data_IF_702438941237
#
_entry.id   IF_702438941237
#
_cell.length_a   1.000
_cell.length_b   1.000
_cell.length_c   1.000
_cell.angle_alpha   90.00
_cell.angle_beta   90.00
_cell.angle_gamma   90.00
#
_symmetry.space_group_name_H-M   'P 1'
#
loop_
_entity.id
_entity.type
_entity.pdbx_description
1 polymer ?
#
# COMPACT_ATOMS: atom_id res chain seq x y z
N UNK A 1 -28.77 -12.82 38.37
CA UNK A 1 -28.09 -13.65 37.15
C UNK A 1 -27.76 -12.79 35.96
N UNK A 2 -27.80 -11.96 35.78
CA UNK A 2 -27.68 -11.00 34.60
C UNK A 2 -25.37 -10.55 34.55
N UNK A 3 -24.94 -10.89 35.80
CA UNK A 3 -23.69 -10.29 35.43
C UNK A 3 -22.65 -11.52 35.67
N UNK A 4 -23.23 -12.65 35.66
CA UNK A 4 -23.12 -13.87 34.97
C UNK A 4 -22.86 -14.03 33.86
N UNK A 5 -23.31 -13.86 32.59
CA UNK A 5 -23.41 -13.71 31.60
C UNK A 5 -22.81 -13.09 31.24
N UNK A 6 -22.53 -11.65 31.28
CA UNK A 6 -21.36 -10.74 30.96
C UNK A 6 -19.91 -11.10 31.02
N UNK A 7 -20.20 -11.85 32.19
CA UNK A 7 -18.26 -12.53 32.43
C UNK A 7 -17.65 -13.60 31.65
N UNK A 8 -18.84 -14.17 31.11
CA UNK A 8 -18.63 -15.65 30.49
C UNK A 8 -18.16 -14.88 29.10
N UNK A 9 -19.31 -14.35 28.13
CA UNK A 9 -19.10 -13.20 27.02
C UNK A 9 -17.55 -12.65 26.95
N UNK A 10 -17.14 -11.94 28.15
CA UNK A 10 -15.70 -11.79 27.70
C UNK A 10 -14.97 -12.55 27.47
N UNK A 11 -14.73 -13.77 28.48
CA UNK A 11 -13.67 -14.47 28.61
C UNK A 11 -13.38 -15.13 27.38
N UNK A 12 -15.21 -15.47 26.32
CA UNK A 12 -14.91 -16.28 25.05
C UNK A 12 -14.28 -15.45 24.15
N UNK A 13 -14.17 -13.91 23.75
CA UNK A 13 -13.70 -13.34 22.96
C UNK A 13 -12.21 -13.30 23.21
N UNK A 14 -11.35 -13.31 24.73
CA UNK A 14 -10.09 -13.37 25.16
C UNK A 14 -9.59 -14.38 24.44
N UNK A 15 -10.40 -15.76 24.76
CA UNK A 15 -10.11 -16.93 24.34
C UNK A 15 -9.72 -17.18 22.90
N UNK A 16 -10.35 -16.98 22.21
CA UNK A 16 -10.97 -16.56 20.39
C UNK A 16 -9.46 -15.50 19.84
N UNK A 17 -9.12 -14.31 20.57
CA UNK A 17 -8.18 -13.60 20.12
C UNK A 17 -6.65 -14.36 20.43
N UNK A 18 -6.88 -14.73 21.65
CA UNK A 18 -5.58 -15.89 21.86
C UNK A 18 -5.43 -17.11 21.32
N UNK A 19 -6.58 -17.76 20.96
CA UNK A 19 -6.42 -18.92 19.71
C UNK A 19 -5.84 -18.86 18.10
N UNK A 20 -6.64 -17.54 18.06
CA UNK A 20 -6.13 -16.93 16.63
C UNK A 20 -4.96 -16.22 16.67
N UNK A 21 -4.45 -15.72 17.59
CA UNK A 21 -2.78 -15.43 17.98
C UNK A 21 -1.64 -16.49 17.76
N UNK A 22 -2.31 -18.00 18.42
CA UNK A 22 -1.22 -18.77 18.86
C UNK A 22 -1.48 -19.54 16.83
N UNK A 23 -2.61 -19.51 16.65
CA UNK A 23 -2.36 -20.36 14.94
C UNK A 23 -1.79 -19.37 14.47
N UNK A 24 -1.19 -18.01 14.32
CA UNK A 24 -0.63 -17.31 13.24
C UNK A 24 0.90 -17.88 13.72
N UNK A 25 1.23 -18.00 14.66
CA UNK A 25 2.42 -18.34 15.17
C UNK A 25 3.03 -19.67 15.16
N UNK A 26 1.86 -20.31 15.16
CA UNK A 26 2.39 -21.57 14.52
C UNK A 26 2.39 -21.59 13.34
N UNK A 27 1.63 -20.88 12.23
CA UNK A 27 2.31 -21.43 11.10
C UNK A 27 3.33 -20.46 10.57
N UNK A 28 3.48 -19.65 10.93
CA UNK A 28 4.60 -18.60 11.06
C UNK A 28 6.26 -19.54 11.41
N UNK A 29 6.03 -20.23 12.16
CA UNK A 29 7.10 -21.14 12.96
C UNK A 29 7.16 -22.39 11.62
N UNK A 30 6.20 -23.02 11.08
CA UNK A 30 6.24 -23.89 10.87
C UNK A 30 7.09 -23.60 9.21
N UNK A 31 6.79 -22.02 8.61
CA UNK A 31 7.13 -21.84 7.33
C UNK A 31 8.65 -21.18 7.23
N UNK A 32 9.27 -20.40 8.63
CA UNK A 32 10.64 -20.62 8.90
C UNK A 32 11.47 -22.25 8.91
N UNK A 33 11.05 -23.15 9.61
CA UNK A 33 11.66 -24.54 9.69
C UNK A 33 11.60 -25.12 8.22
N UNK A 34 10.59 -24.81 7.17
CA UNK A 34 10.85 -25.30 5.92
C UNK A 34 12.14 -24.57 5.23
N UNK A 35 11.99 -23.07 5.54
CA UNK A 35 13.26 -22.20 4.80
C UNK A 35 14.20 -22.45 4.67
N UNK A 36 14.38 -22.92 6.38
CA UNK A 36 16.19 -23.67 6.79
C UNK A 36 16.13 -24.84 6.37
N UNK A 37 15.06 -25.57 6.38
CA UNK A 37 15.61 -27.30 5.67
C UNK A 37 15.68 -27.12 4.37
N UNK A 38 15.30 -26.44 3.45
CA UNK A 38 15.91 -25.85 1.96
C UNK A 38 16.93 -25.13 1.87
N UNK A 39 17.59 -24.03 2.63
CA UNK A 39 19.05 -23.83 2.35
C UNK A 39 19.81 -24.86 3.33
N UNK A 40 19.98 -25.71 4.51
CA UNK A 40 20.69 -26.54 4.75
C UNK A 40 21.03 -27.90 3.93
N UNK A 41 19.87 -27.84 2.82
CA UNK A 41 19.99 -29.44 1.90
C UNK A 41 20.91 -28.39 0.68
N UNK A 42 20.76 -27.32 0.06
CA UNK A 42 21.14 -26.73 -0.83
C UNK A 42 23.00 -26.18 -0.39
N UNK A 43 23.54 -26.35 1.30
CA UNK A 43 24.64 -26.29 1.13
C UNK A 43 25.73 -27.66 1.23
N UNK A 44 24.96 -28.65 1.72
CA UNK A 44 25.52 -29.81 1.51
C UNK A 44 25.34 -30.49 0.16
N UNK A 45 25.35 -29.89 -0.94
CA UNK A 45 25.47 -30.43 -2.67
C UNK A 45 26.36 -29.28 -2.88
N UNK A 46 26.73 -28.67 -2.24
CA UNK A 46 28.51 -27.68 -2.66
C UNK A 46 29.62 -28.00 -1.93
N UNK A 47 29.96 -29.17 -1.50
CA UNK A 47 31.17 -29.68 -0.38
C UNK A 47 31.24 -30.60 -1.80
N UNK A 48 31.20 -31.14 -2.95
CA UNK A 48 32.04 -32.11 -3.52
C UNK A 48 32.42 -32.24 -5.13
N UNK A 49 33.53 -31.37 -5.55
CA UNK A 49 34.40 -31.20 -6.38
C UNK A 49 35.98 -30.39 -6.41
N UNK A 50 36.94 -30.62 -5.65
CA UNK A 50 38.14 -30.17 -5.86
C UNK A 50 38.40 -30.69 -6.65
N UNK A 51 39.00 -29.88 -7.88
CA UNK A 51 40.24 -29.85 -8.92
C UNK A 51 40.93 -28.50 -9.06
N UNK A 52 41.93 -28.27 -8.54
CA UNK A 52 43.00 -27.29 -9.18
C UNK A 52 43.03 -26.92 -10.62
N UNK A 53 43.18 -25.58 -10.78
CA UNK A 53 44.47 -25.33 -12.02
C UNK A 53 44.36 -23.29 -11.91
N UNK A 54 45.27 -23.35 -11.65
CA UNK A 54 46.48 -21.98 -12.24
C UNK A 54 45.76 -21.29 -12.69
N UNK A 55 46.94 -19.63 -12.31
CA UNK A 55 47.31 -18.46 -12.71
C UNK A 55 46.91 -18.18 -13.97
N UNK A 56 45.69 -16.57 -14.19
CA UNK A 56 46.47 -16.04 -15.25
C UNK A 56 45.77 -14.69 -14.87
N UNK A 57 46.83 -13.53 -15.07
CA UNK A 57 46.35 -12.51 -14.53
C UNK A 57 46.19 -11.56 -15.76
N UNK A 58 44.83 -11.02 -16.00
CA UNK A 58 44.83 -10.08 -16.56
C UNK A 58 43.50 -8.77 -16.51
N UNK A 59 44.28 -7.65 -16.57
CA UNK A 59 44.03 -6.37 -16.05
C UNK A 59 43.13 -6.00 -17.14
N UNK A 60 42.22 -4.72 -16.39
CA UNK A 60 41.21 -3.99 -17.01
C UNK A 60 39.26 -4.47 -16.71
N UNK A 61 38.58 -4.23 -16.55
CA UNK A 61 38.31 -2.92 -16.48
C UNK A 61 37.03 -2.84 -15.50
N UNK A 62 37.00 -1.46 -14.81
CA UNK A 62 36.05 -1.16 -13.55
C UNK A 62 34.50 -0.13 -14.37
N UNK A 63 33.90 -1.55 -14.91
CA UNK A 63 32.57 -0.92 -15.26
C UNK A 63 31.78 -0.78 -14.34
N UNK A 64 31.15 0.52 -13.54
CA UNK A 64 30.52 0.54 -12.32
C UNK A 64 29.57 -0.02 -12.09
N UNK A 65 28.84 -1.45 -11.10
CA UNK A 65 28.01 -1.91 -10.94
C UNK A 65 27.42 -0.49 -10.28
N UNK A 66 26.17 0.09 -10.70
CA UNK A 66 25.09 0.59 -10.38
C UNK A 66 24.58 -1.03 -9.16
N UNK A 67 24.55 -0.71 -8.11
CA UNK A 67 23.74 -1.95 -6.93
C UNK A 67 22.28 -0.55 -7.22
N UNK A 68 21.61 -0.93 -8.38
CA UNK A 68 20.32 -0.26 -7.61
C UNK A 68 19.97 -1.21 -6.70
N UNK A 69 19.86 -0.69 -5.34
CA UNK A 69 19.17 -1.14 -4.41
C UNK A 69 17.58 -0.97 -4.64
N UNK A 70 16.91 -2.11 -4.79
CA UNK A 70 16.04 -2.84 -5.32
C UNK A 70 14.74 -2.49 -3.84
N UNK A 71 14.46 -0.93 -3.81
CA UNK A 71 13.68 -0.85 -2.87
C UNK A 71 12.31 -1.68 -2.82
N UNK A 72 12.59 -2.79 -2.02
CA UNK A 72 11.25 -3.77 -1.61
C UNK A 72 11.08 -2.86 -0.14
N UNK A 73 9.99 -2.97 -0.38
CA UNK A 73 9.43 -2.28 0.65
C UNK A 73 8.89 -3.15 1.74
N UNK A 74 9.12 -3.22 2.52
CA UNK A 74 8.35 -4.05 3.65
C UNK A 74 7.12 -3.86 3.82
N UNK A 75 6.32 -4.90 3.15
CA UNK A 75 5.02 -5.00 2.97
C UNK A 75 4.32 -4.95 4.10
N UNK A 76 4.49 -5.46 5.49
CA UNK A 76 4.51 -5.61 6.70
C UNK A 76 4.15 -4.23 7.30
N UNK A 77 5.52 -3.13 6.82
CA UNK A 77 5.49 -1.57 7.44
C UNK A 77 4.33 -0.86 6.91
N UNK A 78 3.74 -1.44 5.76
CA UNK A 78 2.81 -0.55 5.32
C UNK A 78 1.29 -0.78 5.42
N UNK A 79 0.70 -1.71 5.39
CA UNK A 79 -0.78 -2.44 5.58
C UNK A 79 -0.92 -4.05 5.21
N UNK A 80 -2.00 -4.44 6.48
CA UNK A 80 -2.51 -5.59 6.13
C UNK A 80 -3.75 -5.45 6.29
N UNK A 81 -4.83 -6.18 5.08
CA UNK A 81 -6.54 -6.21 5.36
C UNK A 81 -6.52 -7.54 6.23
N UNK A 82 -7.84 -6.83 7.37
CA UNK A 82 -8.79 -8.64 7.59
C UNK A 82 -9.00 -9.42 7.21
N UNK A 83 -9.54 -8.94 5.64
CA UNK A 83 -9.68 -10.41 4.94
C UNK A 83 -9.06 -9.81 3.68
N UNK A 84 -8.43 -11.24 3.34
CA UNK A 84 -7.36 -11.52 2.16
C UNK A 84 -8.21 -11.98 1.05
N UNK A 85 -9.31 -12.50 1.60
CA UNK A 85 -9.98 -13.42 0.46
C UNK A 85 -9.92 -12.60 -0.77
N UNK A 86 -9.86 -13.67 -2.04
CA UNK A 86 -9.76 -13.05 -3.40
C UNK A 86 -8.53 -11.43 -3.44
N UNK A 87 -7.86 -11.06 -2.55
CA UNK A 87 -6.49 -10.30 -2.63
C UNK A 87 -5.43 -11.17 -3.65
N UNK A 88 -4.50 -10.68 -4.11
CA UNK A 88 -3.49 -10.41 -4.74
C UNK A 88 -2.29 -9.05 -4.18
N UNK A 89 -1.18 -9.79 -3.76
CA UNK A 89 -0.49 -8.44 -3.35
C UNK A 89 0.76 -8.49 -4.24
N UNK A 90 1.07 -7.06 -5.37
CA UNK A 90 1.67 -6.72 -6.26
C UNK A 90 2.56 -5.85 -5.71
N UNK A 91 3.94 -6.24 -6.00
CA UNK A 91 5.28 -5.37 -5.77
C UNK A 91 5.60 -4.54 -6.94
N UNK A 92 5.41 -3.23 -7.18
CA UNK A 92 5.75 -2.64 -8.25
C UNK A 92 7.04 -1.50 -8.02
N UNK A 93 7.78 -1.15 -8.32
CA UNK A 93 9.16 -0.28 -8.39
C UNK A 93 9.18 0.89 -7.43
N UNK A 94 7.31 1.27 -7.34
CA UNK A 94 7.02 2.59 -6.85
C UNK A 94 6.06 2.36 -5.72
N UNK A 95 5.37 1.46 -5.54
CA UNK A 95 4.69 0.82 -4.66
C UNK A 95 4.37 -0.57 -4.98
N UNK A 96 3.69 -0.77 -3.83
CA UNK A 96 3.20 -2.21 -3.31
C UNK A 96 1.42 -2.36 -3.33
N UNK A 97 0.44 -2.59 -4.16
CA UNK A 97 -0.80 -2.70 -3.93
C UNK A 97 -1.47 -4.24 -3.39
N UNK A 98 -2.43 -3.95 -2.62
CA UNK A 98 -3.49 -4.95 -2.49
C UNK A 98 -4.52 -4.92 -3.33
N UNK A 99 -4.41 -5.75 -4.38
CA UNK A 99 -5.85 -6.44 -5.95
C UNK A 99 -6.84 -6.85 -5.31
N UNK A 100 -8.10 -6.08 -5.40
CA UNK A 100 -9.29 -7.13 -4.72
C UNK A 100 -9.78 -7.55 -6.38
N UNK A 101 -9.62 -8.99 -6.49
CA UNK A 101 -10.34 -9.49 -8.02
C UNK A 101 -12.13 -9.23 -8.59
N UNK A 102 -12.54 -9.00 -7.14
CA UNK A 102 -14.11 -9.32 -7.28
C UNK A 102 -13.97 -7.45 -7.99
N UNK A 103 -13.76 -6.22 -7.25
CA UNK A 103 -13.92 -5.46 -7.40
C UNK A 103 -12.99 -4.23 -8.42
N UNK A 104 -12.19 -5.46 -9.17
CA UNK A 104 -10.99 -4.71 -10.15
C UNK A 104 -10.15 -3.70 -9.70
N UNK A 105 -9.92 -3.92 -8.70
CA UNK A 105 -9.09 -2.05 -8.73
C UNK A 105 -8.43 -2.58 -6.71
N UNK A 106 -7.53 -1.66 -6.48
CA UNK A 106 -6.69 -1.72 -5.15
C UNK A 106 -8.12 -1.79 -3.70
N UNK A 107 -7.46 -2.87 -2.77
CA UNK A 107 -8.25 -2.39 -1.29
C UNK A 107 -7.29 -1.26 -1.11
N UNK A 108 -6.17 -1.58 -0.93
CA UNK A 108 -5.34 -0.42 -0.55
C UNK A 108 -3.88 0.00 -1.44
N UNK A 109 -3.10 0.69 -1.80
CA UNK A 109 -1.51 0.65 -2.19
C UNK A 109 -0.84 1.51 -1.12
N UNK A 110 0.12 1.25 -1.01
CA UNK A 110 0.98 1.59 -0.11
C UNK A 110 2.76 2.03 -0.81
N UNK A 111 3.55 2.82 -0.45
CA UNK A 111 4.18 3.25 -0.76
C UNK A 111 4.96 4.22 0.25
N UNK A 112 6.62 4.44 0.05
CA UNK A 112 7.55 5.42 0.86
C UNK A 112 7.91 5.97 -0.27
N UNK A 113 7.57 7.71 0.64
CA UNK A 113 8.15 8.71 -0.77
C UNK A 113 8.81 9.75 0.11
N UNK A 114 9.91 9.90 -0.65
CA UNK A 114 10.95 10.78 -0.62
C UNK A 114 11.30 11.85 -1.48
N UNK A 115 11.91 13.22 -0.98
CA UNK A 115 11.95 14.09 -1.49
C UNK A 115 12.72 14.04 -3.00
N UNK A 116 13.63 12.82 -3.32
CA UNK A 116 14.06 12.42 -4.21
C UNK A 116 13.19 11.84 -5.00
N UNK A 117 11.86 10.93 -5.01
CA UNK A 117 10.83 10.48 -5.49
C UNK A 117 10.32 11.91 -6.61
N UNK A 118 9.99 12.54 -6.01
CA UNK A 118 9.46 13.84 -6.69
C UNK A 118 10.33 14.84 -7.27
N UNK A 119 11.57 14.25 -7.18
CA UNK A 119 12.26 15.33 -8.25
C UNK A 119 12.88 14.42 -9.58
N UNK A 120 13.11 14.44 -10.70
CA UNK A 120 13.53 13.29 -11.67
C UNK A 120 13.33 13.71 -12.95
N UNK A 121 13.75 13.29 -14.21
CA UNK A 121 13.16 13.70 -15.97
C UNK A 121 12.58 12.78 -16.25
N UNK A 122 12.14 11.59 -15.42
CA UNK A 122 10.83 10.88 -15.71
C UNK A 122 9.43 11.65 -15.64
N UNK A 123 8.87 12.35 -16.63
CA UNK A 123 7.77 12.47 -16.98
C UNK A 123 6.41 12.12 -17.30
N UNK A 124 5.01 11.98 -16.57
CA UNK A 124 3.77 11.36 -17.54
C UNK A 124 3.63 11.52 -18.73
N UNK A 125 4.03 12.65 -19.54
CA UNK A 125 3.71 12.61 -21.07
C UNK A 125 3.83 11.74 -21.71
N UNK A 126 2.82 11.30 -22.46
CA UNK A 126 3.13 10.03 -23.57
C UNK A 126 2.74 8.73 -22.81
N UNK A 127 2.65 8.70 -21.78
CA UNK A 127 2.05 6.91 -21.22
C UNK A 127 0.83 7.35 -20.90
N UNK A 128 -0.09 6.30 -21.37
CA UNK A 128 -1.32 5.91 -21.56
C UNK A 128 -1.62 4.79 -20.05
N UNK A 129 -3.30 4.89 -19.50
CA UNK A 129 -3.25 3.61 -18.47
C UNK A 129 -3.44 2.80 -19.43
N UNK A 130 -2.90 1.62 -18.91
CA UNK A 130 -2.70 -0.03 -19.25
C UNK A 130 -3.07 -0.67 -18.20
N UNK A 131 -3.46 -2.04 -18.80
CA UNK A 131 -4.71 -3.28 -18.22
C UNK A 131 -2.89 -3.38 -17.33
N UNK A 132 -2.61 -4.59 -15.88
CA UNK A 132 -2.08 -5.08 -15.49
C UNK A 132 -2.58 -6.65 -15.97
N UNK A 133 -1.28 -7.42 -16.53
CA UNK A 133 -1.16 -8.65 -16.65
C UNK A 133 -1.09 -9.28 -15.61
N UNK A 134 -0.35 -9.08 -14.63
CA UNK A 134 -0.41 -9.77 -13.42
C UNK A 134 -1.87 -10.39 -12.64
N UNK A 135 -2.99 -10.06 -13.29
CA UNK A 135 -3.86 -10.13 -12.65
C UNK A 135 -5.13 -10.70 -13.42
N UNK A 136 -6.01 -11.25 -13.32
CA UNK A 136 -6.81 -12.55 -13.66
C UNK A 136 -7.70 -11.48 -14.28
N UNK A 137 -7.87 -11.78 -15.77
CA UNK A 137 -9.22 -11.48 -16.54
C UNK A 137 -10.52 -12.27 -15.42
N UNK A 138 -11.60 -11.36 -15.85
CA UNK A 138 -11.78 -10.04 -16.39
C UNK A 138 -11.33 -8.64 -15.62
N UNK A 139 -10.27 -8.17 -15.82
CA UNK A 139 -9.74 -6.90 -15.34
C UNK A 139 -9.99 -5.42 -15.66
N UNK A 140 -9.87 -4.83 -15.40
CA UNK A 140 -10.03 -3.30 -15.56
C UNK A 140 -9.38 -2.64 -16.85
N UNK A 141 -10.13 -2.02 -17.67
CA UNK A 141 -9.29 -1.67 -18.99
C UNK A 141 -10.11 -0.07 -19.36
N UNK A 142 -9.17 0.51 -19.74
CA UNK A 142 -9.41 1.78 -20.87
C UNK A 142 -10.70 2.06 -20.56
N UNK A 143 -11.50 1.04 -21.90
CA UNK A 143 -12.43 1.03 -22.19
C UNK A 143 -13.86 0.85 -21.15
N UNK A 144 -13.43 0.82 -19.81
CA UNK A 144 -14.14 0.44 -18.67
C UNK A 144 -14.47 2.17 -18.21
N UNK A 145 -13.46 3.09 -18.25
CA UNK A 145 -13.51 4.77 -17.97
C UNK A 145 -13.94 5.43 -18.57
N UNK A 146 -13.93 5.09 -20.18
CA UNK A 146 -14.31 5.98 -21.36
C UNK A 146 -16.40 6.06 -21.53
N UNK A 147 -16.13 7.40 -21.13
CA UNK A 147 -17.39 7.96 -21.14
C UNK A 147 -18.56 7.32 -19.79
N UNK A 148 -17.67 7.26 -18.90
CA UNK A 148 -18.28 6.41 -17.44
C UNK A 148 -18.65 7.88 -16.86
N UNK A 149 -18.44 8.97 -17.18
CA UNK A 149 -18.27 10.35 -16.21
C UNK A 149 -17.39 10.02 -14.58
N UNK A 150 -16.31 9.22 -14.51
CA UNK A 150 -15.43 8.90 -13.72
C UNK A 150 -13.87 9.00 -14.20
N UNK A 151 -12.57 10.11 -13.68
CA UNK A 151 -11.67 9.78 -14.40
C UNK A 151 -10.55 8.87 -13.49
N UNK A 152 -10.07 8.56 -14.04
CA UNK A 152 -8.89 7.33 -13.85
C UNK A 152 -8.20 7.97 -12.12
N UNK A 153 -8.68 7.88 -11.23
CA UNK A 153 -8.08 8.38 -10.38
C UNK A 153 -6.96 7.27 -10.05
N UNK A 154 -5.60 7.85 -9.96
CA UNK A 154 -4.60 7.19 -9.19
C UNK A 154 -4.54 7.24 -7.72
N UNK A 155 -3.81 5.76 -6.93
CA UNK A 155 -3.73 5.83 -5.52
C UNK A 155 -2.47 6.11 -5.42
N UNK A 156 -1.56 5.67 -6.05
CA UNK A 156 -0.03 5.65 -5.74
C UNK A 156 -0.17 6.99 -7.34
N UNK A 157 0.76 8.35 -7.19
CA UNK A 157 0.80 9.29 -8.41
C UNK A 157 1.84 9.32 -8.72
N UNK A 158 1.21 9.79 -10.03
CA UNK A 158 2.59 9.64 -11.28
C UNK A 158 3.45 10.82 -10.64
N UNK A 159 3.08 11.74 -9.79
CA UNK A 159 4.11 13.09 -9.39
C UNK A 159 5.05 12.07 -7.98
N UNK A 160 4.65 11.10 -7.52
CA UNK A 160 5.62 10.80 -6.93
C UNK A 160 6.59 9.20 -7.25
N UNK A 161 6.96 8.88 -8.77
CA UNK A 161 7.49 8.18 -9.11
C UNK A 161 8.23 8.53 -10.51
N UNK A 162 8.61 10.34 -10.46
CA UNK A 162 9.79 10.85 -11.27
C UNK A 162 11.16 10.33 -11.75
N UNK A 163 11.38 9.56 -10.37
CA UNK A 163 12.64 9.11 -10.23
C UNK A 163 13.51 7.79 -11.24
N UNK A 164 12.27 7.09 -11.75
CA UNK A 164 12.50 6.21 -12.42
C UNK A 164 11.42 6.07 -13.44
N UNK A 165 11.41 5.16 -14.78
CA UNK A 165 10.83 5.78 -15.95
C UNK A 165 10.13 4.14 -15.55
N UNK A 166 10.81 2.57 -15.39
CA UNK A 166 9.19 2.01 -14.80
C UNK A 166 8.54 2.16 -13.74
N UNK A 167 8.90 3.02 -12.84
CA UNK A 167 8.26 3.22 -11.53
C UNK A 167 6.99 4.30 -12.20
N UNK A 168 7.65 5.29 -13.05
CA UNK A 168 5.99 6.39 -13.56
C UNK A 168 5.22 5.57 -14.49
N UNK A 169 5.96 4.29 -15.22
CA UNK A 169 5.18 3.91 -16.22
C UNK A 169 4.49 2.88 -15.26
N UNK A 170 4.38 2.03 -14.69
CA UNK A 170 3.92 1.42 -13.21
C UNK A 170 2.50 1.65 -12.54
N UNK A 171 2.74 3.06 -12.55
CA UNK A 171 1.85 4.11 -12.01
C UNK A 171 0.55 4.09 -13.00
N UNK A 172 0.73 3.77 -13.93
CA UNK A 172 -0.48 3.80 -15.08
C UNK A 172 -1.22 2.51 -15.22
N UNK A 173 -0.97 1.63 -14.59
CA UNK A 173 -1.26 0.23 -14.49
C UNK A 173 -2.75 0.37 -13.83
N UNK A 174 -3.93 0.11 -13.95
CA UNK A 174 -5.46 -0.39 -13.72
C UNK A 174 -5.45 -0.67 -12.13
N UNK A 175 -4.11 -1.75 -11.95
CA UNK A 175 -4.04 -2.27 -10.35
C UNK A 175 -4.03 -0.85 -9.27
N UNK A 176 -3.56 0.16 -9.58
CA UNK A 176 -3.43 1.60 -9.10
C UNK A 176 -4.45 2.71 -9.40
N UNK A 177 -5.67 2.16 -10.16
CA UNK A 177 -6.65 2.98 -11.07
C UNK A 177 -8.18 2.98 -10.00
N UNK A 178 -8.54 3.95 -9.59
CA UNK A 178 -9.76 4.04 -8.89
C UNK A 178 -11.08 5.08 -9.62
N UNK A 179 -12.33 4.40 -10.00
CA UNK A 179 -13.05 5.56 -10.50
C UNK A 179 -13.23 6.59 -9.38
N UNK A 180 -12.54 7.61 -9.98
CA UNK A 180 -13.31 9.26 -8.72
C UNK A 180 -13.71 10.06 -9.70
N UNK A 181 -14.74 11.02 -9.45
CA UNK A 181 -14.83 12.39 -9.39
C UNK A 181 -14.16 13.11 -9.99
N UNK A 182 -14.13 14.00 -10.99
CA UNK A 182 -13.37 14.73 -11.41
C UNK A 182 -12.82 15.82 -10.51
N UNK A 183 -14.29 16.89 -9.61
CA UNK A 183 -13.75 17.74 -8.83
C UNK A 183 -13.14 17.17 -7.90
N UNK A 184 -13.33 15.85 -7.22
CA UNK A 184 -12.04 15.48 -6.12
C UNK A 184 -11.08 14.82 -6.84
N UNK A 185 -10.31 14.55 -8.01
CA UNK A 185 -9.07 13.62 -8.39
C UNK A 185 -8.27 15.10 -8.86
N UNK A 186 -8.86 15.93 -9.60
CA UNK A 186 -8.34 17.09 -9.53
C UNK A 186 -7.87 18.15 -8.71
N UNK A 187 -9.48 18.40 -8.19
CA UNK A 187 -9.14 18.58 -6.36
C UNK A 187 -9.01 18.32 -5.54
N UNK A 188 -9.27 18.40 -4.15
CA UNK A 188 -8.91 17.99 -2.63
C UNK A 188 -7.96 16.76 -2.66
N UNK A 189 -7.73 15.88 -3.58
CA UNK A 189 -7.00 14.48 -3.79
C UNK A 189 -5.99 14.91 -4.18
N UNK A 190 -5.47 15.48 -5.44
CA UNK A 190 -4.43 16.28 -5.86
C UNK A 190 -3.96 17.15 -4.94
N UNK A 191 -4.59 17.59 -4.11
CA UNK A 191 -3.93 18.89 -3.00
C UNK A 191 -3.71 18.24 -2.03
N UNK A 192 -4.39 17.23 -1.78
CA UNK A 192 -3.12 16.39 -0.36
C UNK A 192 -1.91 15.47 -1.26
N UNK A 193 -2.19 14.79 -2.46
CA UNK A 193 -1.09 14.64 -3.19
C UNK A 193 0.12 15.50 -3.07
N UNK A 194 -0.02 16.60 -3.04
CA UNK A 194 0.80 17.76 -3.66
C UNK A 194 1.73 18.32 -2.15
N UNK A 195 0.47 18.06 -1.20
CA UNK A 195 1.48 17.89 0.78
C UNK A 195 2.11 17.11 1.13
N UNK A 196 1.44 16.02 0.58
CA UNK A 196 2.34 14.57 0.76
C UNK A 196 3.76 14.86 0.25
N UNK A 197 3.99 15.47 -0.90
CA UNK A 197 5.20 15.93 -1.32
C UNK A 197 5.86 16.93 -0.69
N UNK A 198 5.31 17.46 -0.34
CA UNK A 198 6.06 18.85 0.82
C UNK A 198 6.15 18.54 1.97
N UNK A 199 5.65 16.75 2.64
CA UNK A 199 6.05 16.53 3.94
C UNK A 199 7.05 15.89 3.59
N UNK A 200 6.90 15.41 2.64
CA UNK A 200 8.24 14.35 2.04
C UNK A 200 9.25 15.00 2.37
N UNK A 201 9.76 15.88 1.58
CA UNK A 201 10.50 17.15 1.47
C UNK A 201 11.04 17.82 3.17
N UNK A 202 10.10 17.84 4.13
CA UNK A 202 10.24 18.02 5.17
C UNK A 202 10.62 17.01 6.24
N UNK A 203 10.04 16.17 6.02
CA UNK A 203 10.20 14.97 6.99
C UNK A 203 11.38 13.89 6.49
N UNK A 204 12.32 14.51 5.36
CA UNK A 204 12.65 13.42 4.83
C UNK A 204 12.81 12.29 3.97
N UNK A 205 11.60 11.59 4.78
CA UNK A 205 10.61 10.48 4.30
C UNK A 205 9.03 10.30 4.62
N UNK A 206 8.16 9.72 4.44
CA UNK A 206 7.17 9.45 5.05
C UNK A 206 6.59 8.09 4.48
N UNK A 207 5.56 7.46 4.92
CA UNK A 207 4.98 6.52 4.60
C UNK A 207 3.82 6.67 4.05
N UNK A 208 2.83 5.98 2.91
CA UNK A 208 1.64 6.30 2.81
C UNK A 208 1.16 5.39 2.20
N UNK A 209 -0.18 5.09 2.71
CA UNK A 209 -0.98 3.66 2.34
C UNK A 209 -2.51 5.08 1.97
N UNK A 210 -3.53 4.80 0.91
CA UNK A 210 -4.58 4.89 0.28
C UNK A 210 -5.34 4.25 -0.37
N UNK A 211 -7.08 4.34 -0.48
CA UNK A 211 -7.31 3.24 -0.92
C UNK A 211 -8.51 3.71 -0.92
N UNK A 212 -9.56 2.79 -1.76
CA UNK A 212 -11.35 2.72 -2.11
C UNK A 212 -11.92 2.54 -0.64
N UNK A 213 -12.97 3.16 -0.07
CA UNK A 213 -13.73 2.69 0.95
C UNK A 213 -15.41 2.60 0.18
N UNK A 214 -16.21 0.80 0.49
CA UNK A 214 -17.11 1.08 0.12
C UNK A 214 -18.14 0.39 1.14
N UNK A 215 -19.13 1.51 1.40
CA UNK A 215 -19.74 1.45 2.94
C UNK A 215 -20.32 0.42 2.41
N UNK A 216 -21.10 -0.54 3.37
CA UNK A 216 -22.03 -1.51 3.60
C UNK A 216 -22.08 -2.67 2.90
N UNK A 217 -23.12 -2.96 2.33
CA UNK A 217 -23.55 -4.04 1.60
C UNK A 217 -24.90 -3.60 0.44
N UNK A 218 -24.54 -2.36 0.51
CA UNK A 218 -25.13 -1.38 -0.67
C UNK A 218 -24.67 -2.16 -2.02
N UNK A 219 -26.04 -1.70 -2.93
CA UNK A 219 -25.20 -2.22 -4.25
C UNK A 219 -24.79 -0.76 -5.15
N UNK A 220 -22.77 -0.71 -5.10
CA UNK A 220 -22.39 0.22 -5.70
C UNK A 220 -22.69 0.34 -6.80
N UNK A 221 -23.10 1.67 -7.81
CA UNK A 221 -22.87 1.81 -9.21
C UNK A 221 -21.71 1.28 -9.35
N UNK A 222 -21.59 0.61 -10.84
CA UNK A 222 -20.54 0.18 -11.53
C UNK A 222 -20.39 0.88 -12.75
N UNK A 223 -19.13 0.80 -13.20
CA UNK A 223 -18.35 1.59 -14.71
C UNK A 223 -18.22 0.21 -15.46
N UNK A 224 -18.57 0.22 -16.88
CA UNK A 224 -18.03 -0.50 -17.76
C UNK A 224 -18.77 -1.60 -18.20
N UNK A 225 -17.91 -2.47 -19.01
CA UNK A 225 -18.29 -3.53 -19.34
C UNK A 225 -18.15 -4.91 -18.25
N UNK A 226 -16.67 -4.15 -17.11
CA UNK A 226 -16.35 -4.82 -16.63
C UNK A 226 -17.13 -4.83 -15.07
N UNK A 227 -17.73 -4.46 -15.07
CA UNK A 227 -18.83 -3.63 -13.76
C UNK A 227 -17.83 -3.67 -12.87
N UNK A 228 -16.41 -2.64 -12.65
CA UNK A 228 -16.08 -1.97 -12.05
C UNK A 228 -16.63 -1.28 -10.99
N UNK A 229 -16.76 -1.55 -9.58
CA UNK A 229 -17.73 -0.63 -8.70
C UNK A 229 -17.00 0.93 -8.26
N UNK A 230 -17.93 2.00 -7.94
CA UNK A 230 -17.40 3.32 -7.40
C UNK A 230 -17.58 3.28 -6.17
N UNK A 231 -16.04 3.75 -5.64
CA UNK A 231 -15.78 3.50 -4.40
C UNK A 231 -16.81 5.37 -3.87
N UNK A 232 -17.55 5.13 -2.74
CA UNK A 232 -18.05 5.94 -1.76
C UNK A 232 -17.07 7.04 -1.08
N UNK A 233 -15.80 6.55 -1.21
CA UNK A 233 -15.19 7.89 -0.72
C UNK A 233 -13.75 6.65 -1.01
N UNK A 234 -12.58 7.76 -0.13
CA UNK A 234 -11.02 7.44 -0.31
C UNK A 234 -10.64 7.61 1.00
N UNK A 235 -9.85 6.59 1.55
CA UNK A 235 -9.05 6.99 2.63
C UNK A 235 -7.59 7.49 1.72
N UNK A 236 -6.65 7.78 2.64
CA UNK A 236 -4.98 8.28 2.84
C UNK A 236 -4.55 8.30 3.84
N UNK A 237 -3.85 7.44 4.46
CA UNK A 237 -3.04 7.52 5.90
C UNK A 237 -1.70 7.49 5.49
N UNK A 238 -0.64 8.75 6.97
CA UNK A 238 0.40 8.67 6.38
C UNK A 238 1.04 9.07 8.07
N UNK A 239 1.92 8.17 7.46
CA UNK A 239 3.36 8.14 8.73
C UNK A 239 4.66 8.54 8.30
N UNK A 240 5.33 9.44 9.64
CA UNK A 240 6.48 9.85 9.56
C UNK A 240 7.24 9.53 10.63
N UNK A 241 8.60 8.67 10.25
CA UNK A 241 9.44 7.99 11.73
C UNK A 241 10.81 9.24 11.96
N UNK A 242 10.40 10.29 11.47
CA UNK A 242 11.40 11.03 11.80
C UNK A 242 10.92 11.81 13.61
N UNK A 243 12.43 12.18 14.13
CA UNK A 243 12.35 12.09 15.64
C UNK A 243 11.30 12.15 16.64
N UNK A 244 10.02 12.15 16.30
CA UNK A 244 9.26 11.84 16.75
C UNK A 244 7.83 11.37 16.24
N UNK A 245 7.83 9.81 16.11
CA UNK A 245 6.65 9.44 15.29
C UNK A 245 5.59 9.94 15.18
N UNK A 246 4.31 10.04 14.14
CA UNK A 246 2.86 10.48 13.98
C UNK A 246 2.39 9.84 12.32
N UNK A 247 1.21 10.07 12.91
CA UNK A 247 0.70 9.58 12.06
C UNK A 247 -0.82 10.14 11.83
N UNK A 248 -1.34 10.35 10.72
CA UNK A 248 -2.88 11.13 10.40
C UNK A 248 -3.13 10.75 9.12
N UNK A 249 -4.53 10.42 9.60
CA UNK A 249 -5.74 10.15 8.48
C UNK A 249 -6.36 10.90 7.89
N UNK A 250 -6.99 10.34 6.87
CA UNK A 250 -8.00 11.58 6.05
C UNK A 250 -8.78 10.81 5.41
N UNK A 251 -10.05 11.02 5.14
CA UNK A 251 -11.24 10.16 4.55
C UNK A 251 -11.79 11.30 3.52
N UNK A 252 -12.24 11.05 2.11
CA UNK A 252 -12.48 11.90 0.82
C UNK A 252 -13.86 11.42 0.94
N UNK A 253 -14.75 11.79 0.69
CA UNK A 253 -16.03 11.29 -0.48
C UNK A 253 -15.70 11.63 -1.54
N UNK A 254 -16.44 10.53 -2.15
CA UNK A 254 -15.66 10.48 -4.01
C UNK A 254 -17.32 11.33 -4.57
N UNK A 255 -16.68 12.85 -4.29
CA UNK A 255 -17.67 13.67 -4.88
C UNK A 255 -16.53 14.82 -4.78
N UNK A 256 -16.99 16.04 -5.61
CA UNK A 256 -16.66 17.54 -5.76
C UNK A 256 -16.41 17.94 -4.31
N UNK A 257 -15.57 18.41 -4.19
CA UNK A 257 -15.21 19.18 -2.62
C UNK A 257 -14.27 20.69 -2.49
N UNK A 258 -14.38 21.42 -2.15
CA UNK A 258 -13.35 22.29 -1.73
C UNK A 258 -13.03 22.83 -0.18
N UNK A 259 -12.75 22.09 0.68
CA UNK A 259 -12.68 22.02 2.23
C UNK A 259 -10.80 22.44 2.72
N UNK A 260 -10.72 22.99 3.60
CA UNK A 260 -9.67 22.90 4.16
C UNK A 260 -9.21 21.71 4.80
N UNK A 261 -7.84 20.98 4.58
CA UNK A 261 -7.29 19.61 4.58
C UNK A 261 -8.08 19.11 6.19
N UNK A 262 -8.01 20.12 7.46
CA UNK A 262 -8.76 19.72 8.51
C UNK A 262 -9.78 19.03 8.07
N UNK A 263 -10.58 19.90 7.46
CA UNK A 263 -12.14 18.88 7.91
C UNK A 263 -11.71 17.48 7.23
N UNK A 264 -11.08 16.94 6.66
CA UNK A 264 -10.42 15.53 6.39
C UNK A 264 -9.96 14.76 7.31
N UNK A 265 -9.59 15.45 8.29
CA UNK A 265 -8.40 14.46 9.15
C UNK A 265 -9.18 13.73 10.44
N UNK A 266 -8.48 12.40 10.38
CA UNK A 266 -9.31 11.48 10.74
C UNK A 266 -7.66 10.82 12.02
N UNK A 267 -7.91 10.18 12.95
CA UNK A 267 -6.88 9.14 13.68
C UNK A 267 -6.84 8.01 12.49
N UNK A 268 -5.88 7.31 12.80
CA UNK A 268 -5.29 6.11 11.76
C UNK A 268 -6.73 5.21 12.43
N UNK A 269 -6.34 4.93 14.10
CA UNK A 269 -7.93 3.92 14.25
C UNK A 269 -9.14 4.05 13.96
N UNK A 270 -9.41 5.42 13.52
CA UNK A 270 -10.87 5.74 12.91
C UNK A 270 -10.66 4.98 11.71
N UNK A 271 -10.13 5.14 10.60
CA UNK A 271 -9.53 4.61 9.39
C UNK A 271 -9.63 3.54 9.31
N UNK A 272 -8.57 2.70 10.40
CA UNK A 272 -9.19 1.35 10.52
C UNK A 272 -10.25 0.72 10.88
N UNK A 273 -11.10 1.14 11.94
CA UNK A 273 -12.11 0.48 11.94
C UNK A 273 -13.47 1.13 11.00
N UNK A 274 -13.25 1.72 9.65
CA UNK A 274 -13.93 1.95 8.37
C UNK A 274 -13.29 0.72 7.44
N UNK A 275 -11.89 0.65 7.63
CA UNK A 275 -11.80 0.26 6.31
C UNK A 275 -11.52 -1.38 6.96
N UNK A 276 -11.49 -1.44 7.48
CA UNK A 276 -11.04 -3.11 8.13
C UNK A 276 -9.26 -3.32 8.16
N UNK A 277 -8.94 -2.51 7.58
CA UNK A 277 -7.47 -2.10 7.48
C UNK A 277 -6.66 -2.65 8.34
N UNK A 278 -5.51 -2.95 8.87
CA UNK A 278 -3.99 -2.43 9.82
C UNK A 278 -3.49 -1.82 9.35
N UNK A 279 -2.92 -0.46 9.49
CA UNK A 279 -1.97 0.15 9.02
C UNK A 279 -0.41 -0.10 9.88
N UNK A 280 0.62 0.01 9.28
CA UNK A 280 2.13 -0.23 9.72
C UNK A 280 2.18 -1.14 11.24
N UNK A 281 1.37 -2.86 10.69
CA UNK A 281 1.09 -3.48 11.45
C UNK A 281 2.50 -4.38 11.84
N UNK A 282 3.66 -3.61 11.40
CA UNK A 282 5.56 -4.16 11.78
C UNK A 282 6.11 -3.05 12.68
N UNK A 283 5.17 -1.86 13.01
CA UNK A 283 5.48 -0.78 13.94
C UNK A 283 5.51 -1.53 15.81
N UNK A 284 6.16 -1.38 16.43
CA UNK A 284 6.26 -1.69 18.03
C UNK A 284 5.07 -1.27 18.48
N UNK A 285 4.32 -2.22 19.37
CA UNK A 285 3.03 -1.78 19.75
C UNK A 285 3.28 -0.74 20.03
N UNK A 286 4.05 -0.51 21.36
CA UNK A 286 4.19 0.89 22.03
C UNK A 286 3.76 2.63 21.30
N UNK A 287 4.61 2.13 19.71
CA UNK A 287 4.95 2.73 19.10
C UNK A 287 3.28 3.26 18.62
N UNK A 288 3.04 2.22 17.56
CA UNK A 288 1.70 2.47 16.83
C UNK A 288 0.35 2.50 17.82
N UNK A 289 0.14 2.31 18.72
CA UNK A 289 -1.27 2.77 19.49
C UNK A 289 -1.10 3.96 19.43
N UNK A 290 0.31 4.69 20.24
CA UNK A 290 0.49 5.77 20.36
C UNK A 290 0.26 7.05 19.32
N UNK A 291 0.84 6.19 17.80
CA UNK A 291 0.63 7.26 16.41
C UNK A 291 -0.63 6.91 15.87
N UNK A 292 -1.46 6.06 16.13
CA UNK A 292 -2.71 5.97 15.37
C UNK A 292 -3.96 6.96 16.22
N UNK A 293 -3.86 6.22 17.75
CA UNK A 293 -4.71 7.36 18.76
C UNK A 293 -5.20 8.82 18.27
N UNK A 294 -4.41 9.56 17.77
CA UNK A 294 -4.21 10.90 17.67
C UNK A 294 -3.84 11.39 16.33
N UNK A 295 -4.97 12.53 15.77
CA UNK A 295 -4.82 13.11 14.89
C UNK A 295 -4.23 14.45 15.19
N UNK A 296 -3.49 15.24 14.05
CA UNK A 296 -2.95 16.72 14.28
C UNK A 296 -2.38 17.35 13.22
N UNK A 297 -3.24 17.87 12.75
CA UNK A 297 -2.67 18.99 11.35
C UNK A 297 -1.36 19.68 11.42
N UNK A 298 -1.89 20.10 12.65
CA UNK A 298 -0.95 21.31 13.02
C UNK A 298 0.43 20.80 12.97
N UNK A 299 0.54 19.53 13.41
CA UNK A 299 2.14 18.65 13.69
C UNK A 299 2.68 18.41 12.56
N UNK A 300 2.01 18.84 11.37
CA UNK A 300 2.78 18.30 9.65
C UNK A 300 2.64 19.82 9.20
N UNK A 301 2.50 20.83 9.42
CA UNK A 301 2.10 22.37 9.06
C UNK A 301 3.80 23.03 8.97
#
# INVERSE_FOLDING_TARGET
MADIYLLFSCISEKKLVILQKTRIISYYMKSKVVVYGFAALCILAAVGNNSVITKGESTADKAGKNNVKSNVYDIELLAQSADTEGEILLTRVGYVTSYNIANKQPNWVGWRLTGDHVTGPFLRKGIKFHEDEDVPEPRATDADYRSSGYDRGHMCPSGDNKWSQEAQEQSFLFTNICPQIHGLNAGDWNEMEQQCRKWAEKEGEIYIVCGPIFYGSATHKKIGKNNIPVPEAFFKVVLSMKDTPKAIGFIYKNQSGNRPKGDYVNTVDQVERITGIDFFPSLPDDVENKVEAKANIDDWM
#
